data_IF_402703336003
#
_entry.id   IF_402703336003
#
_cell.length_a   1.000
_cell.length_b   1.000
_cell.length_c   1.000
_cell.angle_alpha   90.00
_cell.angle_beta   90.00
_cell.angle_gamma   90.00
#
_symmetry.space_group_name_H-M   'P 1'
#
loop_
_entity.id
_entity.type
_entity.pdbx_description
1 polymer ?
#
# COMPACT_ATOMS: atom_id res chain seq x y z
N UNK A 1 12.66 60.40 29.71
CA UNK A 1 11.19 61.24 29.48
C UNK A 1 10.99 59.95 28.68
N UNK A 2 9.41 59.64 28.38
CA UNK A 2 8.45 59.74 29.96
C UNK A 2 7.54 58.36 29.50
N UNK A 3 6.73 58.24 30.31
CA UNK A 3 5.88 56.31 30.79
C UNK A 3 4.87 56.06 29.93
N UNK A 4 4.80 55.22 29.94
CA UNK A 4 3.80 53.90 29.43
C UNK A 4 2.62 54.14 29.66
N UNK A 5 1.70 53.58 28.58
CA UNK A 5 -0.13 53.82 29.12
C UNK A 5 -0.31 52.37 29.04
N UNK A 6 -0.71 52.28 30.16
CA UNK A 6 -1.61 50.87 30.17
C UNK A 6 -2.87 50.52 29.77
N UNK A 7 -2.98 49.72 29.01
CA UNK A 7 -5.14 49.47 29.18
C UNK A 7 -5.04 48.22 29.86
N UNK A 8 -6.23 48.14 30.52
CA UNK A 8 -6.51 47.06 31.58
C UNK A 8 -7.50 45.73 30.39
N UNK A 9 -7.05 44.19 30.84
CA UNK A 9 -7.66 43.87 30.78
C UNK A 9 -9.26 43.50 31.28
N UNK A 10 -10.52 43.64 30.70
CA UNK A 10 -11.83 43.02 31.17
C UNK A 10 -12.98 42.26 29.97
N UNK A 11 -12.57 41.33 29.28
CA UNK A 11 -13.52 40.23 30.84
C UNK A 11 -14.33 40.06 29.91
N UNK A 12 -15.06 38.90 28.71
CA UNK A 12 -15.76 38.39 28.62
C UNK A 12 -15.63 36.84 28.26
N UNK A 13 -15.44 36.03 29.35
CA UNK A 13 -15.72 34.32 29.24
C UNK A 13 -17.37 34.12 29.38
N UNK A 14 -18.09 33.92 28.03
CA UNK A 14 -19.31 33.39 27.90
C UNK A 14 -18.75 32.14 26.60
N UNK A 15 -19.04 30.78 27.62
CA UNK A 15 -19.85 30.13 26.86
C UNK A 15 -19.19 28.74 25.97
N UNK A 16 -18.21 28.01 25.97
CA UNK A 16 -18.78 26.87 25.50
C UNK A 16 -18.80 26.10 26.53
N UNK A 17 -20.09 25.64 25.92
CA UNK A 17 -20.92 24.56 26.21
C UNK A 17 -22.36 24.54 25.61
N UNK A 18 -21.93 24.02 24.05
CA UNK A 18 -22.54 23.08 23.20
C UNK A 18 -22.17 22.20 22.78
N UNK A 19 -21.37 21.24 22.74
CA UNK A 19 -20.68 20.14 21.87
C UNK A 19 -20.78 18.68 22.36
N UNK A 20 -21.37 18.60 23.46
CA UNK A 20 -21.67 17.11 24.10
C UNK A 20 -22.92 16.27 24.05
N UNK A 21 -23.61 16.34 22.99
CA UNK A 21 -25.22 15.99 22.72
C UNK A 21 -25.65 15.51 21.77
N UNK A 22 -24.41 15.07 21.18
CA UNK A 22 -24.76 14.09 19.91
C UNK A 22 -23.99 13.14 19.75
N UNK A 23 -23.82 12.03 20.98
CA UNK A 23 -23.40 10.73 21.16
C UNK A 23 -24.04 10.27 22.10
N UNK A 24 -25.74 10.12 21.46
CA UNK A 24 -26.59 8.86 21.89
C UNK A 24 -27.52 8.57 21.67
N UNK A 25 -27.54 7.79 20.09
CA UNK A 25 -28.66 7.84 18.71
C UNK A 25 -28.54 6.68 17.75
N UNK A 26 -29.18 5.53 17.62
CA UNK A 26 -29.19 4.24 17.14
C UNK A 26 -28.61 4.79 15.68
N UNK A 27 -27.86 4.01 14.83
CA UNK A 27 -27.86 4.43 13.36
C UNK A 27 -29.02 3.95 12.62
N UNK A 28 -30.11 4.90 12.63
CA UNK A 28 -31.19 4.48 12.04
C UNK A 28 -30.78 5.38 10.30
N UNK A 29 -30.45 4.81 9.68
CA UNK A 29 -30.25 4.83 8.01
C UNK A 29 -31.59 5.40 7.97
N UNK A 30 -31.72 6.68 7.85
CA UNK A 30 -32.96 7.38 7.30
C UNK A 30 -32.57 7.47 5.63
N UNK A 31 -33.03 6.22 4.72
CA UNK A 31 -33.52 6.20 3.59
C UNK A 31 -34.11 7.85 3.05
N UNK A 32 -33.14 8.33 2.23
CA UNK A 32 -34.21 9.64 2.07
C UNK A 32 -35.10 9.25 1.04
N UNK A 33 -36.15 8.83 0.71
CA UNK A 33 -37.37 8.68 -0.01
C UNK A 33 -37.76 9.73 -0.06
N UNK A 34 -37.32 10.86 -0.95
CA UNK A 34 -37.38 12.28 -1.69
C UNK A 34 -38.84 11.78 -2.69
N UNK A 35 -40.11 11.43 -1.66
CA UNK A 35 -41.60 11.29 -2.65
C UNK A 35 -41.77 12.72 -2.93
N UNK A 36 -41.21 13.36 -4.01
CA UNK A 36 -41.59 14.70 -4.60
C UNK A 36 -43.08 14.89 -5.28
N UNK A 37 -44.62 14.71 -4.46
CA UNK A 37 -45.47 15.16 -4.72
C UNK A 37 -45.33 15.98 -6.07
N UNK A 38 -46.13 15.86 -7.44
CA UNK A 38 -46.15 17.11 -8.14
C UNK A 38 -46.74 18.20 -8.27
N UNK A 39 -45.82 19.33 -7.63
CA UNK A 39 -46.68 20.77 -7.59
C UNK A 39 -46.50 20.85 -9.11
N UNK A 40 -48.12 21.16 -9.66
CA UNK A 40 -48.44 22.15 -10.78
C UNK A 40 -48.13 23.06 -11.76
N UNK A 41 -46.40 23.09 -11.03
CA UNK A 41 -46.22 24.63 -12.30
C UNK A 41 -44.42 24.29 -12.01
N UNK A 42 -44.03 22.86 -11.88
CA UNK A 42 -42.65 22.36 -11.53
C UNK A 42 -42.52 21.57 -13.41
N UNK A 43 -41.47 21.64 -14.01
CA UNK A 43 -40.26 21.29 -14.93
C UNK A 43 -40.55 19.46 -15.27
N UNK A 44 -41.02 18.56 -15.95
CA UNK A 44 -41.10 17.72 -15.93
C UNK A 44 -39.76 17.15 -15.35
N UNK A 45 -38.69 17.34 -15.30
CA UNK A 45 -37.62 16.83 -14.93
C UNK A 45 -37.33 16.55 -13.42
N UNK A 46 -37.54 15.24 -12.74
CA UNK A 46 -37.05 15.24 -11.18
C UNK A 46 -35.28 15.55 -11.29
N UNK A 47 -35.24 16.34 -10.42
CA UNK A 47 -33.76 16.59 -9.81
C UNK A 47 -33.09 15.43 -8.94
N UNK A 48 -32.42 14.74 -9.05
CA UNK A 48 -31.59 14.21 -8.24
C UNK A 48 -29.95 13.90 -8.15
N UNK A 49 -29.68 14.14 -6.92
CA UNK A 49 -28.08 14.61 -6.51
C UNK A 49 -27.25 12.72 -6.53
N UNK A 50 -26.97 12.71 -7.42
CA UNK A 50 -25.96 11.43 -7.65
C UNK A 50 -24.53 11.68 -6.62
N UNK A 51 -23.68 10.43 -6.07
CA UNK A 51 -22.97 10.79 -5.78
C UNK A 51 -21.87 9.47 -5.83
N UNK A 52 -20.76 9.78 -6.59
CA UNK A 52 -19.44 8.46 -7.40
C UNK A 52 -18.56 8.19 -5.97
N UNK A 53 -18.80 7.63 -5.02
CA UNK A 53 -18.03 7.02 -4.56
C UNK A 53 -16.48 6.34 -5.02
N UNK A 54 -15.09 6.62 -5.24
CA UNK A 54 -14.02 6.02 -5.56
C UNK A 54 -13.51 5.44 -4.89
N UNK A 55 -13.10 4.29 -4.98
CA UNK A 55 -11.85 3.90 -4.28
C UNK A 55 -10.60 3.56 -5.13
N UNK A 56 -9.53 4.57 -4.91
CA UNK A 56 -8.02 4.51 -6.23
C UNK A 56 -7.31 2.80 -5.23
N UNK A 57 -6.73 2.86 -6.42
CA UNK A 57 -5.85 1.41 -6.39
C UNK A 57 -4.88 1.43 -5.11
N UNK A 58 -4.68 0.32 -4.64
CA UNK A 58 -3.83 0.69 -3.49
C UNK A 58 -2.63 -0.37 -4.18
N UNK A 59 -2.51 -1.19 -5.06
CA UNK A 59 -1.32 -1.99 -6.04
C UNK A 59 -1.20 -1.58 -7.18
N UNK A 60 0.01 -1.46 -7.24
CA UNK A 60 0.47 -1.07 -9.00
C UNK A 60 -0.06 -2.37 -9.96
N UNK A 61 -0.27 -2.09 -11.07
CA UNK A 61 -0.53 -2.88 -12.24
C UNK A 61 0.14 -3.71 -12.47
N UNK A 62 -0.27 -4.96 -13.22
CA UNK A 62 0.78 -6.12 -13.68
C UNK A 62 1.19 -5.17 -15.32
N UNK A 63 2.58 -5.30 -15.44
CA UNK A 63 3.64 -5.06 -16.82
C UNK A 63 2.90 -5.84 -17.86
N UNK A 64 2.84 -5.21 -19.08
CA UNK A 64 2.38 -5.97 -20.57
C UNK A 64 3.65 -6.23 -20.67
N UNK A 65 3.73 -7.46 -21.31
CA UNK A 65 5.39 -7.91 -21.76
C UNK A 65 6.06 -6.75 -22.48
N UNK A 66 5.48 -5.95 -23.28
CA UNK A 66 6.30 -5.25 -24.15
C UNK A 66 6.98 -3.91 -22.65
N UNK A 67 6.69 -3.86 -21.96
CA UNK A 67 6.75 -2.78 -20.72
C UNK A 67 7.78 -3.44 -19.88
N UNK A 68 7.39 -5.12 -19.39
CA UNK A 68 8.66 -5.84 -19.35
C UNK A 68 10.32 -5.74 -19.78
N UNK A 69 10.26 -6.08 -21.10
CA UNK A 69 11.44 -5.47 -22.12
C UNK A 69 11.70 -4.71 -22.24
N UNK A 70 10.51 -3.40 -22.09
CA UNK A 70 11.17 -2.16 -22.01
C UNK A 70 11.62 -2.05 -21.21
N UNK A 71 11.24 -2.29 -18.90
CA UNK A 71 12.28 -2.19 -18.39
C UNK A 71 13.55 -2.53 -18.34
N UNK A 72 13.38 -3.80 -18.77
CA UNK A 72 14.75 -4.75 -19.00
C UNK A 72 15.77 -4.08 -20.00
N UNK A 73 15.01 -3.39 -21.15
CA UNK A 73 16.43 -2.56 -21.51
C UNK A 73 16.63 -1.09 -20.77
N UNK A 74 15.74 -0.63 -20.27
CA UNK A 74 16.56 0.74 -19.78
C UNK A 74 17.02 -0.23 -18.53
N UNK A 75 16.90 -0.77 -17.75
CA UNK A 75 17.90 -1.23 -16.44
C UNK A 75 19.56 -1.72 -17.25
N UNK A 76 19.11 -1.83 -18.69
CA UNK A 76 20.59 -2.38 -19.14
C UNK A 76 21.61 -1.28 -19.84
N UNK A 77 20.33 -0.14 -20.28
CA UNK A 77 21.05 1.10 -20.18
C UNK A 77 21.41 2.02 -19.71
N UNK A 78 20.78 2.02 -18.21
CA UNK A 78 21.01 2.56 -17.18
C UNK A 78 22.44 1.88 -16.57
N UNK A 79 22.94 0.66 -16.31
CA UNK A 79 23.74 0.24 -16.07
C UNK A 79 24.72 0.24 -16.43
N UNK A 80 24.98 -0.09 -18.47
CA UNK A 80 26.24 0.59 -19.28
C UNK A 80 26.28 2.09 -18.57
N UNK A 81 25.64 2.99 -18.56
CA UNK A 81 26.04 4.41 -18.53
C UNK A 81 26.13 4.57 -17.34
N UNK A 82 25.91 3.94 -15.82
CA UNK A 82 26.26 4.33 -14.96
C UNK A 82 27.86 4.63 -14.33
N UNK A 83 27.91 4.95 -13.22
CA UNK A 83 29.44 4.47 -12.48
C UNK A 83 30.01 3.81 -11.96
N UNK A 84 31.11 3.54 -11.79
CA UNK A 84 30.87 2.31 -10.63
C UNK A 84 30.48 2.56 -9.40
N UNK A 85 29.16 1.85 -8.83
CA UNK A 85 29.34 1.86 -7.41
C UNK A 85 30.49 1.63 -6.35
N UNK A 86 30.32 1.92 -4.98
CA UNK A 86 31.44 1.68 -4.13
C UNK A 86 31.31 0.13 -3.61
N UNK A 87 29.54 -0.81 -3.98
CA UNK A 87 30.22 -1.69 -3.43
C UNK A 87 30.26 -2.63 -4.72
N UNK A 88 30.64 -2.06 -6.03
CA UNK A 88 31.48 -3.53 -7.05
C UNK A 88 33.02 -2.91 -6.81
N UNK A 89 33.31 -1.31 -6.70
CA UNK A 89 34.73 -1.15 -6.30
C UNK A 89 35.60 -1.91 -5.20
N UNK A 90 34.64 -2.04 -4.12
CA UNK A 90 35.21 -3.15 -3.11
C UNK A 90 35.33 -4.50 -3.84
N UNK A 91 33.86 -4.87 -3.99
CA UNK A 91 34.24 -6.15 -5.09
C UNK A 91 35.33 -6.75 -5.49
N UNK A 92 35.90 -5.43 -6.79
CA UNK A 92 37.09 -5.78 -7.49
C UNK A 92 38.48 -5.65 -6.90
N UNK A 93 38.43 -5.16 -6.00
CA UNK A 93 39.69 -4.87 -4.91
C UNK A 93 39.99 -6.06 -4.14
N UNK A 94 38.66 -6.64 -3.50
CA UNK A 94 38.59 -7.67 -2.75
C UNK A 94 39.07 -9.16 -3.56
N UNK A 95 38.37 -8.82 -4.98
CA UNK A 95 38.94 -10.03 -6.11
C UNK A 95 40.50 -9.90 -6.64
N UNK A 96 40.86 -9.09 -6.59
CA UNK A 96 42.80 -8.60 -7.03
C UNK A 96 42.84 -8.59 -5.96
N UNK A 97 43.35 -8.41 -4.25
CA UNK A 97 43.02 -9.14 -2.97
C UNK A 97 43.53 -10.60 -3.32
N UNK A 98 42.59 -10.84 -3.34
CA UNK A 98 42.36 -13.27 -3.72
C UNK A 98 42.94 -13.37 -4.49
N UNK A 99 43.02 -12.91 -5.56
CA UNK A 99 44.15 -13.01 -6.83
C UNK A 99 45.15 -13.65 -6.72
N UNK A 100 45.95 -12.11 -6.21
CA UNK A 100 47.21 -12.12 -5.65
C UNK A 100 48.07 -13.17 -4.82
N UNK A 101 46.86 -12.63 -3.43
CA UNK A 101 47.51 -14.14 -2.50
C UNK A 101 47.16 -15.91 -3.51
N UNK A 102 46.25 -16.26 -3.86
CA UNK A 102 46.27 -17.38 -4.57
C UNK A 102 47.87 -17.52 -5.84
N UNK A 103 48.25 -16.32 -5.96
CA UNK A 103 49.51 -16.64 -7.02
C UNK A 103 50.85 -16.71 -6.29
N UNK A 104 51.12 -15.94 -5.24
CA UNK A 104 51.91 -15.70 -4.44
C UNK A 104 51.70 -16.77 -3.04
N UNK A 105 52.20 -17.66 -2.97
CA UNK A 105 52.11 -18.57 -1.69
C UNK A 105 53.01 -18.15 -0.65
N UNK A 106 53.49 -16.89 -0.43
CA UNK A 106 54.28 -16.18 0.60
C UNK A 106 53.47 -15.58 1.56
N UNK A 107 52.93 -15.11 2.78
CA UNK A 107 52.49 -14.46 3.54
C UNK A 107 53.26 -13.27 3.80
N UNK A 108 52.71 -12.21 3.50
CA UNK A 108 53.22 -10.58 4.27
C UNK A 108 52.22 -10.64 5.02
N UNK A 109 52.24 -10.54 6.00
CA UNK A 109 51.36 -9.86 7.62
C UNK A 109 50.75 -8.72 7.57
N UNK A 110 50.09 -8.29 6.29
CA UNK A 110 48.87 -6.92 6.96
C UNK A 110 48.04 -6.75 5.56
N UNK A 111 46.51 -7.28 5.84
CA UNK A 111 45.25 -6.89 5.77
C UNK A 111 44.35 -8.07 5.64
N UNK A 112 44.24 -8.31 7.00
CA UNK A 112 42.95 -9.16 7.44
C UNK A 112 42.16 -7.96 8.44
N UNK A 113 41.27 -6.95 7.42
CA UNK A 113 40.46 -6.27 8.35
C UNK A 113 39.33 -6.24 7.54
N UNK A 114 39.00 -7.29 6.37
CA UNK A 114 37.81 -7.09 6.43
C UNK A 114 37.42 -8.75 6.51
N UNK A 115 36.56 -8.72 8.06
CA UNK A 115 36.46 -9.89 8.05
C UNK A 115 35.07 -10.50 7.57
N UNK A 116 33.99 -10.06 6.72
CA UNK A 116 33.39 -10.16 5.75
C UNK A 116 33.29 -9.95 4.62
N UNK A 117 33.84 -10.92 2.78
CA UNK A 117 33.55 -10.48 1.96
C UNK A 117 32.32 -9.79 1.31
N UNK A 118 32.24 -9.14 0.22
CA UNK A 118 31.30 -8.61 -0.69
C UNK A 118 30.30 -9.29 -0.58
N UNK A 119 30.69 -11.02 -1.55
CA UNK A 119 30.07 -12.36 -1.51
C UNK A 119 29.33 -13.06 -0.38
N UNK A 120 29.42 -12.46 0.88
CA UNK A 120 28.77 -13.25 2.28
C UNK A 120 28.10 -12.10 2.85
N UNK A 121 27.97 -10.83 2.08
CA UNK A 121 26.81 -9.94 2.59
C UNK A 121 25.96 -10.38 1.33
N UNK A 122 26.05 -10.55 -0.19
CA UNK A 122 24.79 -10.92 -1.44
C UNK A 122 24.11 -12.00 -0.22
N UNK A 123 25.23 -12.98 0.07
CA UNK A 123 24.50 -14.32 0.22
C UNK A 123 23.50 -14.00 1.65
N UNK A 124 23.84 -13.30 2.67
CA UNK A 124 23.31 -12.57 3.78
C UNK A 124 21.75 -12.08 3.25
N UNK A 125 21.85 -11.14 2.48
CA UNK A 125 20.62 -10.17 1.94
C UNK A 125 19.85 -11.39 0.98
N UNK A 126 20.32 -12.41 0.13
CA UNK A 126 19.33 -13.22 0.08
C UNK A 126 18.45 -14.04 0.86
N UNK A 127 19.00 -14.79 1.90
CA UNK A 127 18.99 -15.69 3.08
C UNK A 127 17.45 -14.48 3.61
N UNK A 128 17.96 -13.23 3.66
CA UNK A 128 16.81 -12.33 4.68
C UNK A 128 15.77 -12.28 3.49
N UNK A 129 15.94 -12.15 2.35
CA UNK A 129 15.07 -11.63 1.31
C UNK A 129 14.24 -13.25 0.83
N UNK A 130 15.03 -14.27 1.21
CA UNK A 130 13.87 -15.87 1.16
C UNK A 130 12.95 -15.86 2.28
N UNK A 131 13.99 -15.66 3.59
CA UNK A 131 12.86 -15.53 4.81
C UNK A 131 12.06 -14.79 4.96
N UNK A 132 11.51 -13.41 3.89
CA UNK A 132 10.62 -12.77 3.78
C UNK A 132 9.50 -13.21 3.21
N UNK A 133 8.69 -13.02 3.21
CA UNK A 133 7.26 -13.90 3.28
C UNK A 133 6.45 -12.64 2.34
N UNK A 134 6.71 -11.86 1.11
CA UNK A 134 5.49 -10.63 0.67
C UNK A 134 4.03 -10.95 0.99
N UNK A 135 3.12 -9.97 1.14
CA UNK A 135 1.99 -9.83 1.28
C UNK A 135 1.42 -10.64 -0.34
N UNK A 136 0.19 -11.07 -0.25
CA UNK A 136 -0.22 -11.62 -1.42
C UNK A 136 -0.67 -10.15 -1.99
N UNK A 137 -0.34 -10.26 -3.29
CA UNK A 137 -0.98 -9.29 -4.27
C UNK A 137 -2.83 -9.61 -5.00
N UNK A 138 -3.34 -10.88 -5.35
CA UNK A 138 -3.82 -11.50 -5.15
C UNK A 138 -4.87 -12.05 -3.63
N UNK A 139 -5.81 -11.63 -3.50
CA UNK A 139 -6.94 -11.74 -2.45
C UNK A 139 -7.46 -12.62 -2.61
N UNK A 140 -8.08 -13.59 -1.50
CA UNK A 140 -8.85 -14.87 -1.57
C UNK A 140 -10.25 -14.45 -1.99
N UNK A 141 -10.87 -13.02 -2.31
CA UNK A 141 -11.83 -12.13 -2.63
C UNK A 141 -11.96 -12.21 -4.08
N UNK A 142 -10.63 -12.21 -4.60
CA UNK A 142 -10.13 -12.34 -5.92
C UNK A 142 -10.61 -13.56 -6.61
N UNK A 143 -10.13 -14.67 -5.98
CA UNK A 143 -10.29 -16.02 -6.41
C UNK A 143 -11.87 -16.55 -6.34
N UNK A 144 -12.90 -16.53 -5.08
CA UNK A 144 -14.15 -16.68 -5.08
C UNK A 144 -15.03 -15.82 -6.50
N UNK A 145 -14.41 -14.38 -7.38
CA UNK A 145 -14.68 -13.43 -8.31
C UNK A 145 -14.60 -14.56 -9.36
N UNK A 146 -13.36 -15.00 -9.42
CA UNK A 146 -12.87 -15.96 -10.97
C UNK A 146 -13.64 -17.26 -10.80
N UNK A 147 -13.97 -17.96 -9.56
CA UNK A 147 -14.78 -18.66 -9.51
C UNK A 147 -16.29 -18.86 -10.43
N UNK A 148 -17.06 -17.88 -9.67
CA UNK A 148 -18.25 -17.34 -10.17
C UNK A 148 -18.18 -17.11 -11.83
N UNK A 149 -17.17 -16.84 -12.47
CA UNK A 149 -16.74 -16.07 -13.53
C UNK A 149 -17.29 -17.20 -14.32
N UNK A 150 -15.84 -18.71 -14.30
CA UNK A 150 -15.87 -19.60 -14.77
C UNK A 150 -17.15 -20.71 -15.06
N UNK A 151 -17.68 -20.53 -14.07
CA UNK A 151 -19.34 -20.52 -13.75
C UNK A 151 -20.01 -20.50 -14.42
N UNK A 152 -20.50 -20.09 -15.66
CA UNK A 152 -21.23 -19.00 -16.10
C UNK A 152 -22.52 -19.48 -16.56
N UNK A 153 -23.45 -18.95 -16.00
CA UNK A 153 -24.92 -19.14 -16.01
C UNK A 153 -25.82 -20.32 -16.03
N UNK A 154 -25.63 -21.07 -15.63
CA UNK A 154 -26.03 -21.84 -14.13
C UNK A 154 -27.16 -21.36 -13.27
N UNK A 155 -28.64 -20.90 -13.39
CA UNK A 155 -29.73 -20.58 -13.02
C UNK A 155 -29.72 -21.39 -11.70
N UNK A 156 -29.43 -20.65 -10.46
CA UNK A 156 -29.27 -21.27 -8.91
C UNK A 156 -30.89 -20.82 -8.81
N UNK A 157 -31.59 -22.42 -8.51
CA UNK A 157 -33.02 -22.63 -8.18
C UNK A 157 -31.91 -22.64 -6.34
N UNK A 158 -32.66 -21.93 -5.89
CA UNK A 158 -32.95 -21.33 -4.58
C UNK A 158 -33.86 -22.34 -4.36
N UNK A 159 -33.63 -23.63 -3.56
CA UNK A 159 -34.52 -24.11 -3.12
C UNK A 159 -34.69 -23.78 -1.90
N UNK A 160 -35.81 -23.67 -0.92
CA UNK A 160 -36.13 -22.92 0.11
C UNK A 160 -36.01 -24.24 0.90
N UNK A 161 -35.22 -24.77 1.22
CA UNK A 161 -35.32 -25.15 2.27
C UNK A 161 -34.72 -25.36 3.68
N UNK A 162 -35.18 -24.59 4.51
CA UNK A 162 -34.60 -24.22 6.47
C UNK A 162 -34.06 -25.64 6.74
N UNK A 163 -32.46 -25.20 7.02
CA UNK A 163 -32.16 -25.82 8.12
C UNK A 163 -30.86 -25.34 8.88
N UNK A 164 -31.18 -24.82 10.20
CA UNK A 164 -30.21 -24.77 11.19
C UNK A 164 -28.80 -24.57 11.31
N UNK A 165 -29.01 -23.08 11.59
CA UNK A 165 -27.45 -22.79 12.29
C UNK A 165 -26.79 -23.72 13.45
N UNK A 166 -25.76 -24.18 12.96
CA UNK A 166 -24.84 -24.25 13.99
C UNK A 166 -23.47 -24.37 13.51
N UNK A 167 -22.71 -22.74 14.21
CA UNK A 167 -21.24 -23.08 14.83
C UNK A 167 -20.32 -23.12 13.53
N UNK A 168 -19.99 -22.08 13.20
CA UNK A 168 -18.24 -21.62 13.47
C UNK A 168 -18.17 -20.89 12.74
N UNK A 169 -18.31 -19.38 13.51
CA UNK A 169 -17.15 -18.44 13.01
C UNK A 169 -16.44 -18.24 14.49
N UNK A 170 -15.10 -18.40 14.11
CA UNK A 170 -14.15 -18.33 15.32
C UNK A 170 -12.96 -18.30 14.38
N UNK A 171 -12.08 -16.84 14.57
CA UNK A 171 -11.00 -16.62 13.52
C UNK A 171 -10.96 -16.16 12.41
#
# INVERSE_FOLDING_TARGET
>A
MAAPVSRTLSGLARGWRRFERIWTGNLDFRSLALEAAPSRSESPWRLLGALCLQRPPLISKSLTPLQEEMAALLQQIEIENSLYSDHELRALDEAQRLAKKKADLYDEEQDEKDILLVQDLEDIWEQKFLQFKPGARITGYDLFRLKKKKEGIGVFWFSNTVQLLSLCFVF
#
